data_IF_313464172408
#
_entry.id   IF_313464172408
#
_cell.length_a   1.000
_cell.length_b   1.000
_cell.length_c   1.000
_cell.angle_alpha   90.00
_cell.angle_beta   90.00
_cell.angle_gamma   90.00
#
_symmetry.space_group_name_H-M   'P 1'
#
loop_
_entity.id
_entity.type
_entity.pdbx_description
1 polymer ?
2 non-polymer ?
3 non-polymer ?
4 water ?
#
# COMPACT_ATOMS: atom_id res chain seq x y z
N UNK A 8 -4.15 14.64 8.96
CA UNK A 8 -3.73 14.22 7.59
C UNK A 8 -4.92 13.53 6.91
N UNK A 9 -4.81 12.23 6.58
CA UNK A 9 -5.98 11.49 6.07
C UNK A 9 -7.02 11.21 7.21
N UNK A 10 -8.30 11.58 7.00
CA UNK A 10 -9.30 11.46 8.09
C UNK A 10 -9.68 10.03 8.52
N UNK A 11 -9.94 9.86 9.80
CA UNK A 11 -10.28 8.56 10.39
C UNK A 11 -11.42 7.83 9.70
N UNK A 12 -12.44 8.58 9.28
CA UNK A 12 -13.55 8.02 8.54
C UNK A 12 -13.09 7.47 7.17
N UNK A 13 -12.18 8.19 6.49
CA UNK A 13 -11.64 7.73 5.19
C UNK A 13 -10.77 6.49 5.40
N UNK A 14 -9.96 6.51 6.45
CA UNK A 14 -9.12 5.39 6.83
C UNK A 14 -9.97 4.12 7.07
N UNK A 15 -11.05 4.23 7.88
CA UNK A 15 -12.07 3.15 8.00
C UNK A 15 -12.52 2.60 6.65
N UNK A 16 -12.95 3.48 5.75
CA UNK A 16 -13.36 3.11 4.38
C UNK A 16 -12.29 2.43 3.54
N UNK A 17 -11.03 2.90 3.63
CA UNK A 17 -9.93 2.19 3.00
C UNK A 17 -9.79 0.79 3.56
N UNK A 18 -9.88 0.64 4.87
CA UNK A 18 -9.82 -0.70 5.47
C UNK A 18 -10.90 -1.64 4.88
N UNK A 19 -12.10 -1.11 4.64
CA UNK A 19 -13.19 -1.89 4.05
C UNK A 19 -12.93 -2.32 2.60
N UNK A 20 -12.33 -1.45 1.79
CA UNK A 20 -11.87 -1.86 0.46
C UNK A 20 -10.84 -2.98 0.53
N UNK A 21 -9.90 -2.82 1.45
CA UNK A 21 -8.84 -3.81 1.68
C UNK A 21 -9.40 -5.14 2.05
N UNK A 22 -10.31 -5.12 2.99
CA UNK A 22 -11.00 -6.31 3.45
C UNK A 22 -11.71 -7.05 2.30
N UNK A 23 -12.43 -6.31 1.45
CA UNK A 23 -13.11 -6.87 0.29
C UNK A 23 -12.15 -7.46 -0.72
N UNK A 24 -11.02 -6.78 -0.96
CA UNK A 24 -9.98 -7.30 -1.87
C UNK A 24 -9.35 -8.59 -1.31
N UNK A 25 -9.01 -8.58 -0.02
CA UNK A 25 -8.51 -9.79 0.64
C UNK A 25 -9.49 -10.94 0.58
N UNK A 26 -10.79 -10.64 0.65
CA UNK A 26 -11.86 -11.64 0.63
C UNK A 26 -11.99 -12.23 -0.76
N UNK A 27 -11.78 -11.38 -1.76
CA UNK A 27 -11.73 -11.79 -3.14
C UNK A 27 -10.57 -12.80 -3.37
N UNK A 28 -9.41 -12.59 -2.75
CA UNK A 28 -8.34 -13.58 -2.82
C UNK A 28 -8.65 -14.86 -2.01
N UNK A 29 -9.06 -14.72 -0.73
CA UNK A 29 -9.57 -15.84 0.10
C UNK A 29 -10.75 -15.39 0.98
N UNK A 30 -11.92 -16.02 0.82
CA UNK A 30 -13.12 -15.57 1.57
C UNK A 30 -12.95 -15.46 3.11
N UNK A 31 -12.26 -16.39 3.75
CA UNK A 31 -12.01 -16.24 5.20
C UNK A 31 -10.50 -16.03 5.42
N UNK A 32 -10.02 -14.93 4.84
CA UNK A 32 -8.62 -14.58 4.89
C UNK A 32 -8.05 -14.30 6.27
N UNK A 33 -8.88 -13.80 7.21
CA UNK A 33 -8.43 -13.62 8.59
C UNK A 33 -8.13 -14.95 9.26
N UNK A 34 -8.89 -15.97 8.89
CA UNK A 34 -8.70 -17.32 9.43
C UNK A 34 -7.46 -17.99 8.87
N UNK A 35 -7.14 -17.75 7.59
CA UNK A 35 -6.02 -18.44 6.95
C UNK A 35 -4.71 -17.66 6.92
N UNK A 36 -4.76 -16.34 6.84
CA UNK A 36 -3.53 -15.52 6.83
C UNK A 36 -2.99 -15.35 8.22
N UNK A 37 -1.67 -15.28 8.36
CA UNK A 37 -1.02 -14.93 9.62
C UNK A 37 -0.44 -13.50 9.63
N UNK A 38 -0.06 -13.03 10.81
CA UNK A 38 0.61 -11.73 10.97
C UNK A 38 1.96 -11.72 10.24
N UNK A 39 2.64 -12.85 10.27
CA UNK A 39 3.92 -13.02 9.58
C UNK A 39 3.79 -12.88 8.08
N UNK A 40 2.70 -13.40 7.49
CA UNK A 40 2.42 -13.25 6.07
C UNK A 40 2.48 -11.78 5.64
N UNK A 41 1.79 -10.91 6.40
CA UNK A 41 1.68 -9.49 6.04
C UNK A 41 3.01 -8.76 6.25
N UNK A 42 3.74 -9.19 7.28
CA UNK A 42 5.09 -8.65 7.51
C UNK A 42 6.07 -9.03 6.38
N UNK A 43 6.01 -10.29 5.98
CA UNK A 43 6.80 -10.73 4.84
C UNK A 43 6.44 -9.92 3.61
N UNK A 44 5.15 -9.79 3.34
CA UNK A 44 4.71 -9.09 2.13
C UNK A 44 5.18 -7.62 2.17
N UNK A 45 5.19 -7.00 3.34
CA UNK A 45 5.74 -5.63 3.45
C UNK A 45 7.25 -5.62 3.19
N UNK A 46 7.95 -6.63 3.70
CA UNK A 46 9.39 -6.76 3.49
C UNK A 46 9.73 -6.83 1.99
N UNK A 47 8.95 -7.62 1.28
CA UNK A 47 9.17 -7.80 -0.16
C UNK A 47 8.86 -6.53 -0.97
N UNK A 48 7.83 -5.77 -0.58
CA UNK A 48 7.57 -4.50 -1.24
C UNK A 48 8.63 -3.46 -0.85
N UNK A 49 9.23 -3.59 0.31
CA UNK A 49 10.15 -2.56 0.75
C UNK A 49 11.42 -2.63 -0.14
N UNK A 50 11.86 -3.84 -0.48
CA UNK A 50 13.00 -4.06 -1.37
C UNK A 50 12.65 -3.73 -2.85
N UNK A 51 11.42 -4.02 -3.28
CA UNK A 51 10.93 -3.49 -4.54
C UNK A 51 11.08 -1.97 -4.57
N UNK A 52 10.63 -1.33 -3.51
CA UNK A 52 10.77 0.12 -3.40
C UNK A 52 12.26 0.55 -3.47
N UNK A 53 13.13 -0.08 -2.70
CA UNK A 53 14.56 0.29 -2.74
C UNK A 53 15.23 0.06 -4.09
N UNK A 54 14.76 -0.91 -4.86
CA UNK A 54 15.35 -1.20 -6.17
C UNK A 54 14.96 -0.14 -7.19
N UNK A 55 14.05 0.75 -6.83
CA UNK A 55 13.73 1.92 -7.61
C UNK A 55 14.81 2.97 -7.61
N UNK A 56 15.75 2.88 -6.67
CA UNK A 56 16.81 3.88 -6.48
C UNK A 56 18.15 3.36 -6.97
N UNK A 57 19.03 4.27 -7.38
CA UNK A 57 20.39 3.87 -7.78
C UNK A 57 21.29 3.61 -6.58
N UNK A 58 20.92 2.60 -5.80
CA UNK A 58 21.65 2.23 -4.60
C UNK A 58 22.90 1.41 -4.92
N UNK A 59 22.88 0.67 -6.02
CA UNK A 59 24.02 -0.18 -6.36
C UNK A 59 25.27 0.63 -6.73
N UNK A 60 26.38 0.32 -6.09
CA UNK A 60 27.64 1.02 -6.40
C UNK A 60 28.40 0.29 -7.53
N UNK A 61 27.83 -0.78 -8.06
CA UNK A 61 28.54 -1.57 -9.10
C UNK A 61 27.75 -1.72 -10.40
N UNK A 62 26.58 -1.10 -10.46
CA UNK A 62 25.68 -1.25 -11.59
C UNK A 62 24.94 0.05 -11.91
N UNK A 63 24.84 0.38 -13.20
CA UNK A 63 24.00 1.49 -13.68
C UNK A 63 24.19 2.73 -12.81
N UNK A 64 25.43 3.17 -12.66
CA UNK A 64 25.75 4.35 -11.83
C UNK A 64 25.09 5.58 -12.43
N UNK A 65 24.67 6.50 -11.57
CA UNK A 65 23.97 7.73 -12.04
C UNK A 65 22.64 7.49 -12.76
N UNK A 66 21.97 6.38 -12.47
CA UNK A 66 20.56 6.19 -12.87
C UNK A 66 19.72 7.11 -11.98
N UNK A 67 18.59 7.60 -12.49
CA UNK A 67 17.69 8.40 -11.65
C UNK A 67 16.83 7.46 -10.86
N UNK A 68 16.41 7.87 -9.64
CA UNK A 68 15.30 7.15 -9.02
C UNK A 68 14.04 7.15 -9.87
N UNK A 69 13.43 5.97 -9.95
CA UNK A 69 12.15 5.82 -10.57
C UNK A 69 11.10 6.13 -9.49
N UNK A 70 10.85 7.43 -9.29
CA UNK A 70 9.92 7.90 -8.29
C UNK A 70 8.48 7.50 -8.58
N UNK A 71 8.16 7.40 -9.88
CA UNK A 71 6.88 6.93 -10.32
C UNK A 71 6.63 5.52 -9.78
N UNK A 72 7.63 4.66 -9.82
CA UNK A 72 7.49 3.30 -9.26
C UNK A 72 7.39 3.32 -7.73
N UNK A 73 8.10 4.24 -7.11
CA UNK A 73 8.11 4.40 -5.65
C UNK A 73 6.71 4.69 -5.13
N UNK A 74 5.97 5.54 -5.84
CA UNK A 74 4.57 5.79 -5.54
C UNK A 74 3.76 4.50 -5.38
N UNK A 75 3.98 3.56 -6.30
CA UNK A 75 3.17 2.34 -6.34
C UNK A 75 3.65 1.35 -5.29
N UNK A 76 4.96 1.30 -5.07
CA UNK A 76 5.48 0.49 -4.01
C UNK A 76 4.98 0.93 -2.63
N UNK A 77 4.88 2.23 -2.40
CA UNK A 77 4.32 2.77 -1.18
C UNK A 77 2.90 2.28 -0.94
N UNK A 78 2.11 2.33 -2.01
CA UNK A 78 0.74 1.89 -2.03
C UNK A 78 0.63 0.39 -1.83
N UNK A 79 1.57 -0.36 -2.39
CA UNK A 79 1.62 -1.80 -2.14
C UNK A 79 1.88 -2.09 -0.62
N UNK A 80 2.82 -1.38 -0.03
CA UNK A 80 3.11 -1.51 1.39
C UNK A 80 1.85 -1.10 2.21
N UNK A 81 1.18 -0.04 1.76
CA UNK A 81 -0.07 0.36 2.36
C UNK A 81 -1.13 -0.77 2.40
N UNK A 82 -1.34 -1.44 1.27
CA UNK A 82 -2.29 -2.56 1.17
C UNK A 82 -2.04 -3.56 2.27
N UNK A 83 -0.80 -3.99 2.35
CA UNK A 83 -0.36 -5.05 3.24
C UNK A 83 -0.33 -4.62 4.70
N UNK A 84 -0.13 -3.34 4.94
CA UNK A 84 -0.17 -2.75 6.26
C UNK A 84 -1.57 -2.60 6.81
N UNK A 85 -2.51 -2.15 5.98
CA UNK A 85 -3.93 -2.10 6.37
C UNK A 85 -4.34 -3.52 6.70
N UNK A 86 -3.93 -4.47 5.89
CA UNK A 86 -4.26 -5.87 6.11
C UNK A 86 -3.74 -6.43 7.44
N UNK A 87 -2.44 -6.19 7.72
CA UNK A 87 -1.86 -6.56 8.98
C UNK A 87 -2.51 -5.85 10.16
N UNK A 88 -2.82 -4.55 10.01
CA UNK A 88 -3.37 -3.81 11.12
C UNK A 88 -4.73 -4.43 11.46
N UNK A 89 -5.53 -4.80 10.45
CA UNK A 89 -6.78 -5.46 10.72
C UNK A 89 -6.71 -6.97 11.08
N UNK A 90 -5.64 -7.69 10.69
CA UNK A 90 -5.36 -9.01 11.25
C UNK A 90 -5.03 -8.86 12.73
N UNK A 91 -4.24 -7.85 13.09
CA UNK A 91 -3.90 -7.61 14.47
C UNK A 91 -5.15 -7.44 15.30
N UNK A 92 -6.02 -6.51 14.89
CA UNK A 92 -7.28 -6.26 15.60
C UNK A 92 -8.13 -7.51 15.82
N UNK A 93 -8.09 -8.43 14.86
CA UNK A 93 -8.87 -9.66 14.87
C UNK A 93 -8.18 -10.80 15.59
N UNK A 94 -6.96 -10.59 16.06
CA UNK A 94 -6.20 -11.60 16.80
C UNK A 94 -6.60 -11.56 18.28
N UNK A 95 -6.92 -12.73 18.88
CA UNK A 95 -7.21 -12.78 20.31
C UNK A 95 -6.01 -12.34 21.12
N UNK A 96 -6.25 -11.66 22.24
CA UNK A 96 -5.20 -11.07 23.03
C UNK A 96 -4.09 -12.10 23.34
N UNK A 97 -4.52 -13.35 23.64
CA UNK A 97 -3.58 -14.43 23.98
C UNK A 97 -2.75 -14.99 22.79
N UNK A 98 -3.06 -14.55 21.57
CA UNK A 98 -2.28 -14.89 20.36
C UNK A 98 -1.45 -13.72 19.79
N UNK A 99 -1.52 -12.54 20.43
CA UNK A 99 -0.70 -11.40 20.07
C UNK A 99 0.78 -11.73 20.27
N UNK A 100 1.62 -11.50 19.24
CA UNK A 100 3.05 -11.74 19.39
C UNK A 100 3.68 -10.79 20.40
N UNK A 101 4.58 -11.33 21.20
CA UNK A 101 5.33 -10.55 22.17
C UNK A 101 6.14 -9.40 21.56
N UNK A 102 6.68 -9.55 20.37
CA UNK A 102 7.47 -8.46 19.78
C UNK A 102 6.65 -7.20 19.48
N UNK A 103 5.34 -7.33 19.29
CA UNK A 103 4.46 -6.17 19.11
C UNK A 103 4.02 -5.52 20.41
N UNK A 104 4.29 -6.13 21.55
CA UNK A 104 3.96 -5.52 22.84
C UNK A 104 5.20 -5.05 23.58
N UNK A 105 6.37 -5.56 23.22
CA UNK A 105 7.62 -5.05 23.79
C UNK A 105 7.77 -3.56 23.44
N UNK A 106 8.53 -2.79 24.26
CA UNK A 106 8.84 -1.42 23.86
C UNK A 106 9.52 -1.42 22.50
N UNK A 107 9.21 -0.43 21.68
CA UNK A 107 9.76 -0.33 20.30
C UNK A 107 11.30 -0.31 20.21
N UNK A 108 11.94 0.56 20.99
CA UNK A 108 13.42 0.61 21.04
C UNK A 108 14.08 -0.75 21.35
N UNK A 109 13.28 -1.70 21.86
CA UNK A 109 13.79 -2.99 22.35
C UNK A 109 13.74 -4.07 21.27
N UNK A 110 12.95 -3.84 20.22
CA UNK A 110 12.76 -4.83 19.14
C UNK A 110 13.35 -4.39 17.79
N UNK A 111 13.87 -3.16 17.73
CA UNK A 111 14.55 -2.68 16.53
C UNK A 111 15.69 -1.72 16.88
N UNK A 112 16.69 -1.65 15.98
CA UNK A 112 17.64 -0.55 15.97
C UNK A 112 17.30 0.32 14.78
N UNK A 113 17.25 1.64 14.99
CA UNK A 113 16.84 2.61 13.98
C UNK A 113 18.03 3.02 13.13
N UNK A 114 17.88 2.89 11.82
CA UNK A 114 18.88 3.36 10.87
C UNK A 114 18.63 4.82 10.57
N UNK A 115 19.73 5.55 10.39
CA UNK A 115 19.72 7.00 10.21
C UNK A 115 20.64 7.34 9.04
N UNK A 116 20.21 8.26 8.14
CA UNK A 116 21.17 8.63 7.09
C UNK A 116 22.37 9.34 7.73
N UNK A 117 23.49 9.40 7.03
CA UNK A 117 24.68 10.13 7.54
C UNK A 117 24.43 11.62 7.59
N UNK A 118 23.73 12.14 6.58
CA UNK A 118 23.56 13.58 6.40
C UNK A 118 22.32 14.08 7.14
N UNK A 119 22.31 15.38 7.41
CA UNK A 119 21.21 16.01 8.16
C UNK A 119 19.92 16.03 7.34
N UNK A 120 18.79 15.79 8.01
CA UNK A 120 17.51 15.75 7.30
C UNK A 120 16.34 15.82 8.26
N UNK A 121 15.13 15.89 7.68
CA UNK A 121 13.92 15.85 8.48
C UNK A 121 13.39 14.41 8.44
N UNK A 122 12.49 14.09 9.35
CA UNK A 122 11.93 12.76 9.45
C UNK A 122 10.44 12.84 9.73
N UNK A 123 9.78 11.69 9.78
CA UNK A 123 8.41 11.64 10.25
C UNK A 123 8.46 11.89 11.77
N UNK A 124 7.28 12.04 12.40
CA UNK A 124 7.23 12.16 13.86
C UNK A 124 7.91 11.06 14.69
N UNK A 125 7.91 9.81 14.22
CA UNK A 125 8.60 8.73 14.95
C UNK A 125 10.11 8.74 14.67
N UNK A 126 10.52 9.41 13.61
CA UNK A 126 11.92 9.46 13.23
C UNK A 126 12.35 8.19 12.54
N UNK A 127 11.41 7.48 11.89
CA UNK A 127 11.69 6.21 11.20
C UNK A 127 11.88 6.34 9.71
N UNK A 128 11.41 7.44 9.14
CA UNK A 128 11.43 7.66 7.72
C UNK A 128 11.99 9.09 7.51
N UNK A 129 12.82 9.28 6.48
CA UNK A 129 13.65 10.47 6.32
C UNK A 129 13.42 11.16 4.98
N UNK A 130 13.41 12.49 5.01
CA UNK A 130 13.09 13.34 3.85
C UNK A 130 14.21 14.30 3.47
N UNK A 131 14.31 14.66 2.19
CA UNK A 131 13.49 14.24 1.06
C UNK A 131 13.75 12.80 0.63
N UNK A 132 12.71 12.13 0.15
CA UNK A 132 12.82 10.77 -0.34
C UNK A 132 13.30 10.70 -1.79
N UNK A 133 13.67 11.83 -2.35
CA UNK A 133 14.34 11.87 -3.63
C UNK A 133 15.79 11.42 -3.44
N UNK A 134 16.25 11.48 -2.18
CA UNK A 134 17.62 11.16 -1.83
C UNK A 134 17.72 9.67 -1.50
N UNK A 135 18.61 8.95 -2.18
CA UNK A 135 18.61 7.48 -2.01
C UNK A 135 19.02 7.02 -0.62
N UNK A 136 19.92 7.74 0.05
CA UNK A 136 20.36 7.37 1.40
C UNK A 136 19.23 7.52 2.43
N UNK A 137 18.37 8.53 2.21
CA UNK A 137 17.19 8.73 3.01
C UNK A 137 16.22 7.57 2.85
N UNK A 138 15.97 7.17 1.61
CA UNK A 138 15.07 6.05 1.33
C UNK A 138 15.57 4.73 1.90
N UNK A 139 16.88 4.49 1.81
CA UNK A 139 17.50 3.27 2.30
C UNK A 139 17.26 3.11 3.78
N UNK A 140 17.57 4.14 4.54
CA UNK A 140 17.42 4.10 5.97
C UNK A 140 15.94 4.01 6.34
N UNK A 141 15.11 4.74 5.63
CA UNK A 141 13.65 4.69 5.82
C UNK A 141 13.10 3.25 5.74
N UNK A 142 13.44 2.56 4.64
CA UNK A 142 12.82 1.28 4.37
C UNK A 142 13.53 0.11 4.99
N UNK A 143 14.80 0.26 5.34
CA UNK A 143 15.39 -0.69 6.26
C UNK A 143 14.66 -0.64 7.62
N UNK A 144 14.18 0.54 7.98
CA UNK A 144 13.41 0.72 9.22
C UNK A 144 12.02 0.12 9.14
N UNK A 145 11.37 0.31 7.99
CA UNK A 145 10.04 -0.23 7.75
C UNK A 145 10.01 -1.76 7.82
N UNK A 146 11.02 -2.40 7.26
CA UNK A 146 11.18 -3.83 7.38
C UNK A 146 11.24 -4.26 8.88
N UNK A 147 12.02 -3.57 9.69
CA UNK A 147 12.09 -3.85 11.11
C UNK A 147 10.75 -3.65 11.88
N UNK A 148 10.03 -2.57 11.55
CA UNK A 148 8.69 -2.31 12.06
C UNK A 148 7.75 -3.42 11.68
N UNK A 149 7.85 -3.92 10.44
CA UNK A 149 7.05 -5.06 9.98
C UNK A 149 7.37 -6.35 10.75
N UNK A 150 8.64 -6.53 11.09
CA UNK A 150 9.05 -7.67 11.87
C UNK A 150 8.48 -7.63 13.28
N UNK A 151 8.38 -6.43 13.86
CA UNK A 151 7.74 -6.22 15.15
C UNK A 151 6.21 -5.97 15.01
N UNK A 152 5.64 -6.33 13.88
CA UNK A 152 4.18 -6.27 13.61
C UNK A 152 3.57 -4.86 13.87
N UNK A 153 4.34 -3.78 13.65
CA UNK A 153 3.86 -2.42 13.91
C UNK A 153 3.21 -1.83 12.67
N UNK A 154 2.09 -2.42 12.28
CA UNK A 154 1.40 -2.06 11.03
C UNK A 154 0.78 -0.65 11.05
N UNK A 155 0.32 -0.20 12.21
CA UNK A 155 -0.33 1.12 12.31
C UNK A 155 0.70 2.25 12.19
N UNK A 156 1.90 2.00 12.72
CA UNK A 156 3.05 2.92 12.57
C UNK A 156 3.51 2.99 11.12
N UNK A 157 3.56 1.83 10.46
CA UNK A 157 3.93 1.80 9.06
C UNK A 157 2.96 2.63 8.22
N UNK A 158 1.67 2.47 8.47
CA UNK A 158 0.61 3.24 7.79
C UNK A 158 0.89 4.74 7.97
N UNK A 159 1.24 5.17 9.19
CA UNK A 159 1.57 6.59 9.46
C UNK A 159 2.77 7.04 8.64
N UNK A 160 3.84 6.24 8.64
CA UNK A 160 5.02 6.53 7.81
C UNK A 160 4.76 6.72 6.31
N UNK A 161 4.00 5.78 5.72
CA UNK A 161 3.62 5.85 4.30
C UNK A 161 2.92 7.17 3.98
N UNK A 162 1.98 7.55 4.86
CA UNK A 162 1.22 8.76 4.72
C UNK A 162 2.16 9.97 4.72
N UNK A 163 3.16 9.97 5.61
CA UNK A 163 4.19 11.03 5.64
C UNK A 163 5.11 10.92 4.44
N UNK A 164 5.35 9.72 3.96
CA UNK A 164 6.16 9.54 2.77
C UNK A 164 5.50 10.17 1.54
N UNK A 165 4.19 9.97 1.39
CA UNK A 165 3.44 10.51 0.26
C UNK A 165 3.25 12.02 0.32
N UNK A 166 3.12 12.57 1.53
CA UNK A 166 3.24 14.02 1.72
C UNK A 166 4.55 14.54 1.10
N UNK A 167 5.68 13.93 1.50
CA UNK A 167 6.98 14.38 1.01
C UNK A 167 7.18 14.21 -0.52
N UNK A 168 6.78 13.07 -1.06
CA UNK A 168 6.95 12.87 -2.51
C UNK A 168 5.92 13.65 -3.30
N UNK A 169 4.97 14.27 -2.62
CA UNK A 169 4.04 15.19 -3.27
C UNK A 169 3.06 14.54 -4.24
N UNK A 170 2.61 13.32 -3.93
CA UNK A 170 1.52 12.68 -4.67
C UNK A 170 0.33 12.36 -3.77
N UNK A 171 -0.79 12.02 -4.41
CA UNK A 171 -2.04 11.65 -3.75
C UNK A 171 -2.02 10.15 -3.37
N UNK A 172 -1.68 9.86 -2.12
CA UNK A 172 -1.62 8.47 -1.65
C UNK A 172 -2.96 7.74 -1.87
N UNK A 173 -4.06 8.35 -1.45
CA UNK A 173 -5.36 7.68 -1.51
C UNK A 173 -5.80 7.43 -2.96
N UNK A 174 -5.56 8.39 -3.85
CA UNK A 174 -5.90 8.20 -5.24
C UNK A 174 -5.17 6.98 -5.81
N UNK A 175 -3.86 6.91 -5.57
CA UNK A 175 -3.05 5.77 -6.04
C UNK A 175 -3.48 4.44 -5.40
N UNK A 176 -3.84 4.47 -4.12
CA UNK A 176 -4.38 3.28 -3.45
C UNK A 176 -5.61 2.78 -4.22
N UNK A 177 -6.55 3.69 -4.52
CA UNK A 177 -7.77 3.29 -5.23
C UNK A 177 -7.43 2.69 -6.61
N UNK A 178 -6.55 3.33 -7.36
CA UNK A 178 -6.10 2.81 -8.63
C UNK A 178 -5.48 1.40 -8.52
N UNK A 179 -4.52 1.22 -7.61
CA UNK A 179 -3.86 -0.07 -7.43
C UNK A 179 -4.79 -1.09 -6.83
N UNK A 180 -5.65 -0.67 -5.89
CA UNK A 180 -6.71 -1.55 -5.41
C UNK A 180 -7.51 -2.13 -6.59
N UNK A 181 -7.84 -1.25 -7.52
CA UNK A 181 -8.61 -1.66 -8.71
C UNK A 181 -7.82 -2.64 -9.60
N UNK A 182 -6.54 -2.32 -9.85
CA UNK A 182 -5.66 -3.23 -10.56
C UNK A 182 -5.53 -4.58 -9.86
N UNK A 183 -5.43 -4.60 -8.54
CA UNK A 183 -5.34 -5.86 -7.83
C UNK A 183 -6.55 -6.76 -8.03
N UNK A 184 -7.74 -6.16 -8.03
CA UNK A 184 -8.97 -6.87 -8.38
C UNK A 184 -8.91 -7.45 -9.79
N UNK A 185 -8.48 -6.62 -10.72
CA UNK A 185 -8.35 -7.00 -12.12
C UNK A 185 -7.42 -8.21 -12.32
N UNK A 186 -6.27 -8.19 -11.69
CA UNK A 186 -5.34 -9.34 -11.77
C UNK A 186 -6.05 -10.58 -11.25
N UNK A 187 -6.86 -10.47 -10.20
CA UNK A 187 -7.60 -11.64 -9.67
C UNK A 187 -8.62 -12.19 -10.66
N UNK A 188 -9.27 -11.28 -11.40
CA UNK A 188 -10.19 -11.64 -12.47
C UNK A 188 -9.53 -12.25 -13.71
N UNK A 189 -8.23 -12.00 -13.91
CA UNK A 189 -7.60 -12.28 -15.20
C UNK A 189 -6.50 -13.35 -15.11
N UNK A 190 -6.54 -14.18 -14.07
CA UNK A 190 -5.64 -15.33 -13.99
C UNK A 190 -4.31 -15.17 -13.25
N UNK A 191 -4.25 -14.21 -12.32
CA UNK A 191 -3.04 -14.07 -11.47
C UNK A 191 -2.72 -15.34 -10.67
N UNK A 192 -3.74 -15.99 -10.11
CA UNK A 192 -3.51 -17.23 -9.33
C UNK A 192 -3.02 -18.43 -10.17
N UNK A 193 -3.58 -18.60 -11.34
CA UNK A 193 -3.10 -19.61 -12.30
C UNK A 193 -1.95 -19.01 -13.12
N UNK A 194 -1.29 -19.77 -13.96
CA UNK A 194 -0.10 -19.21 -14.61
C UNK A 194 -0.28 -18.13 -15.69
N UNK A 195 -1.45 -17.50 -15.78
CA UNK A 195 -1.89 -16.95 -17.08
C UNK A 195 -1.96 -15.46 -17.28
N UNK A 196 -1.90 -14.67 -16.22
CA UNK A 196 -1.80 -13.23 -16.36
C UNK A 196 -0.52 -12.79 -17.12
N UNK A 197 -0.66 -11.80 -18.00
CA UNK A 197 0.52 -11.13 -18.59
C UNK A 197 0.69 -9.76 -17.90
N UNK A 198 1.55 -9.74 -16.88
CA UNK A 198 1.84 -8.53 -16.14
C UNK A 198 2.58 -7.49 -16.99
N UNK A 199 3.50 -7.95 -17.84
CA UNK A 199 4.25 -7.06 -18.72
C UNK A 199 3.90 -7.44 -20.16
N UNK A 200 3.04 -6.64 -20.77
CA UNK A 200 2.52 -6.91 -22.10
C UNK A 200 3.08 -5.89 -23.06
N UNK A 201 3.91 -6.37 -24.00
CA UNK A 201 4.59 -5.50 -24.94
C UNK A 201 5.76 -4.72 -24.31
N UNK A 202 6.20 -5.12 -23.13
CA UNK A 202 7.28 -4.44 -22.42
C UNK A 202 6.81 -3.40 -21.41
N UNK A 203 5.51 -3.27 -21.19
CA UNK A 203 4.98 -2.30 -20.21
C UNK A 203 4.30 -3.01 -19.02
N UNK A 204 4.79 -2.75 -17.83
CA UNK A 204 4.21 -3.33 -16.62
C UNK A 204 2.80 -2.79 -16.39
N UNK A 205 1.87 -3.66 -15.97
CA UNK A 205 0.52 -3.21 -15.69
C UNK A 205 0.44 -1.99 -14.75
N UNK A 206 1.26 -1.98 -13.70
CA UNK A 206 1.32 -0.84 -12.77
C UNK A 206 1.54 0.51 -13.45
N UNK A 207 2.28 0.51 -14.55
CA UNK A 207 2.65 1.76 -15.20
C UNK A 207 1.47 2.47 -15.94
N UNK A 208 0.33 1.77 -16.10
CA UNK A 208 -0.92 2.37 -16.63
C UNK A 208 -1.69 3.22 -15.61
N UNK A 209 -1.35 3.06 -14.34
CA UNK A 209 -2.13 3.67 -13.24
C UNK A 209 -2.00 5.19 -13.15
N UNK A 210 -0.87 5.71 -13.66
CA UNK A 210 -0.53 7.11 -13.46
C UNK A 210 -1.54 8.00 -14.17
N UNK A 211 -1.88 7.63 -15.40
CA UNK A 211 -2.83 8.37 -16.22
C UNK A 211 -4.26 8.31 -15.68
N UNK A 212 -4.53 7.32 -14.82
CA UNK A 212 -5.85 7.14 -14.22
C UNK A 212 -6.15 8.05 -13.06
N UNK A 213 -5.12 8.67 -12.47
CA UNK A 213 -5.27 9.53 -11.30
C UNK A 213 -4.94 11.01 -11.59
N UNK A 214 -4.90 11.41 -12.85
CA UNK A 214 -4.50 12.78 -13.25
C UNK A 214 -5.50 13.89 -12.88
N UNK A 215 -6.79 13.58 -12.93
CA UNK A 215 -7.87 14.54 -12.60
C UNK A 215 -8.45 14.46 -11.15
N UNK A 216 -7.82 13.68 -10.27
CA UNK A 216 -8.24 13.57 -8.87
C UNK A 216 -7.46 14.58 -8.01
N UNK A 217 -8.18 15.42 -7.26
CA UNK A 217 -7.55 16.34 -6.32
C UNK A 217 -7.33 15.64 -4.97
N UNK A 218 -6.47 16.23 -4.12
CA UNK A 218 -6.28 15.80 -2.73
C UNK A 218 -7.58 15.99 -1.93
N UNK A 219 -8.28 17.09 -2.21
CA UNK A 219 -9.60 17.39 -1.63
C UNK A 219 -10.66 16.35 -1.99
N UNK A 220 -11.00 16.21 -3.27
CA UNK A 220 -11.93 15.17 -3.74
C UNK A 220 -11.81 13.83 -3.00
N UNK A 221 -10.58 13.34 -2.92
CA UNK A 221 -10.31 11.99 -2.46
C UNK A 221 -10.44 11.80 -0.92
N UNK A 222 -10.31 12.90 -0.16
CA UNK A 222 -10.37 12.90 1.32
C UNK A 222 -11.64 13.56 1.90
N UNK A 223 -12.46 14.16 1.05
CA UNK A 223 -13.62 14.93 1.45
C UNK A 223 -14.74 13.96 1.81
N UNK A 224 -15.42 14.22 2.92
CA UNK A 224 -16.41 13.29 3.47
C UNK A 224 -17.66 13.16 2.59
N UNK A 225 -18.02 14.23 1.88
CA UNK A 225 -19.18 14.25 0.99
C UNK A 225 -18.81 14.06 -0.49
N UNK A 226 -17.51 14.08 -0.80
CA UNK A 226 -17.07 13.96 -2.19
C UNK A 226 -16.39 12.66 -2.48
N UNK A 227 -15.90 11.94 -1.46
CA UNK A 227 -14.93 10.85 -1.69
C UNK A 227 -15.44 9.61 -2.44
N UNK A 228 -16.65 9.16 -2.14
CA UNK A 228 -17.15 7.94 -2.78
C UNK A 228 -17.10 8.15 -4.29
N UNK A 229 -17.73 9.24 -4.74
CA UNK A 229 -17.78 9.63 -6.15
C UNK A 229 -16.39 9.74 -6.75
N UNK A 230 -15.48 10.38 -6.03
CA UNK A 230 -14.12 10.52 -6.49
C UNK A 230 -13.43 9.14 -6.64
N UNK A 231 -13.62 8.25 -5.68
CA UNK A 231 -13.03 6.89 -5.75
C UNK A 231 -13.59 6.13 -6.95
N UNK A 232 -14.90 6.23 -7.15
CA UNK A 232 -15.60 5.53 -8.23
C UNK A 232 -15.14 5.87 -9.62
N UNK A 233 -14.72 7.13 -9.80
CA UNK A 233 -14.27 7.63 -11.11
C UNK A 233 -12.80 7.21 -11.36
N UNK A 234 -12.02 7.08 -10.30
CA UNK A 234 -10.71 6.45 -10.40
C UNK A 234 -10.87 4.97 -10.76
N UNK A 235 -11.75 4.26 -10.09
CA UNK A 235 -11.92 2.83 -10.34
C UNK A 235 -12.29 2.59 -11.81
N UNK A 236 -13.32 3.33 -12.28
CA UNK A 236 -13.77 3.27 -13.67
C UNK A 236 -12.64 3.51 -14.69
N UNK A 237 -11.86 4.57 -14.48
CA UNK A 237 -10.61 4.82 -15.27
C UNK A 237 -9.68 3.61 -15.40
N UNK A 238 -9.45 2.88 -14.31
CA UNK A 238 -8.55 1.71 -14.33
C UNK A 238 -9.17 0.52 -15.06
N UNK A 239 -10.43 0.21 -14.73
CA UNK A 239 -11.19 -0.80 -15.47
C UNK A 239 -11.20 -0.50 -16.98
N UNK A 240 -11.42 0.78 -17.30
CA UNK A 240 -11.39 1.23 -18.70
C UNK A 240 -10.01 1.01 -19.29
N UNK A 241 -8.98 1.46 -18.58
CA UNK A 241 -7.60 1.31 -19.05
C UNK A 241 -7.17 -0.13 -19.33
N UNK A 242 -7.88 -1.09 -18.74
CA UNK A 242 -7.60 -2.51 -18.91
C UNK A 242 -8.72 -3.21 -19.67
N UNK A 243 -9.57 -2.41 -20.31
CA UNK A 243 -10.67 -2.91 -21.18
C UNK A 243 -11.53 -3.99 -20.44
N UNK A 244 -11.83 -3.73 -19.16
CA UNK A 244 -12.60 -4.67 -18.32
C UNK A 244 -14.11 -4.52 -18.52
N UNK A 245 -14.80 -5.65 -18.73
CA UNK A 245 -16.29 -5.71 -18.85
C UNK A 245 -16.96 -5.01 -17.67
N UNK A 246 -18.00 -4.23 -17.95
CA UNK A 246 -18.83 -3.61 -16.92
C UNK A 246 -19.33 -4.62 -15.87
N UNK A 247 -19.65 -5.83 -16.31
CA UNK A 247 -20.19 -6.87 -15.43
C UNK A 247 -19.17 -7.37 -14.42
N UNK A 248 -17.87 -7.13 -14.68
CA UNK A 248 -16.80 -7.55 -13.78
C UNK A 248 -16.31 -6.43 -12.88
N UNK A 249 -16.86 -5.24 -13.03
CA UNK A 249 -16.46 -4.10 -12.22
C UNK A 249 -17.28 -4.08 -10.95
N UNK A 250 -16.71 -3.50 -9.92
CA UNK A 250 -17.39 -3.23 -8.67
C UNK A 250 -17.18 -1.77 -8.42
N UNK A 251 -18.08 -1.14 -7.67
CA UNK A 251 -17.84 0.23 -7.22
C UNK A 251 -17.60 0.25 -5.71
N UNK A 252 -17.39 1.44 -5.16
CA UNK A 252 -17.04 1.58 -3.76
C UNK A 252 -18.15 1.03 -2.84
N UNK A 253 -19.40 1.38 -3.14
CA UNK A 253 -20.53 0.91 -2.32
C UNK A 253 -20.66 -0.61 -2.39
N UNK A 254 -20.37 -1.21 -3.55
CA UNK A 254 -20.33 -2.65 -3.60
C UNK A 254 -19.30 -3.18 -2.57
N UNK A 255 -18.16 -2.49 -2.45
CA UNK A 255 -17.14 -2.85 -1.44
C UNK A 255 -17.62 -2.59 0.00
N UNK A 256 -18.20 -1.42 0.25
CA UNK A 256 -18.75 -1.10 1.56
C UNK A 256 -19.84 -2.07 2.00
N UNK A 257 -20.68 -2.48 1.04
CA UNK A 257 -21.74 -3.50 1.25
C UNK A 257 -21.18 -4.90 1.52
N UNK A 258 -20.19 -5.33 0.76
CA UNK A 258 -19.55 -6.61 1.07
C UNK A 258 -18.89 -6.59 2.47
N UNK A 259 -18.48 -5.41 2.93
CA UNK A 259 -17.78 -5.28 4.22
C UNK A 259 -18.72 -5.40 5.42
N UNK A 260 -19.83 -4.66 5.41
CA UNK A 260 -20.84 -4.74 6.46
C UNK A 260 -21.38 -6.18 6.57
N UNK A 261 -21.79 -6.75 5.43
CA UNK A 261 -22.37 -8.10 5.42
C UNK A 261 -21.38 -9.15 5.94
N UNK A 262 -20.14 -9.05 5.49
CA UNK A 262 -19.18 -10.13 5.67
C UNK A 262 -18.23 -9.85 6.85
N UNK A 263 -18.77 -9.22 7.88
CA UNK A 263 -18.19 -9.31 9.20
C UNK A 263 -19.26 -9.95 10.08
N UNK A 264 -19.86 -11.02 9.53
CA UNK A 264 -20.83 -11.92 10.18
C UNK A 264 -20.43 -13.36 9.87
N UNK A 265 -19.69 -13.99 10.77
CA UNK A 265 -19.24 -15.38 10.60
C UNK A 265 -20.33 -16.37 10.96
#
# INVERSE_FOLDING_TARGET
MKRARSANIPGAILHSLAELQDGLNAMIDPSWRAVRSLDNWALAITMESTELLDSYPWKWWKNLNATPDLANVRIELVDIFHFSLSGAMQMRSTPDDEIPAASLKPLKEVMTTFLPAKECTSDPYGFVFFPLTDTQNAIASFRNIIQLANAYRFDVIIECIIYAAEDLGFNLVAYYIAKHTLNCIRQLSGYKDGSYVKVNNGVEDNSLLHNCIKDVSLDEVLDADKYVQAWNSIMANVYEAFQIKESDRKDAERWFALAKENRLAIKA
#
